data_IF_069572090986
#
_entry.id   IF_069572090986
#
_cell.length_a   1.000
_cell.length_b   1.000
_cell.length_c   1.000
_cell.angle_alpha   90.00
_cell.angle_beta   90.00
_cell.angle_gamma   90.00
#
_symmetry.space_group_name_H-M   'P 1'
#
loop_
_entity.id
_entity.type
_entity.pdbx_description
1 polymer ?
#
# COMPACT_ATOMS: atom_id res chain seq x y z
N UNK A 1 10.63 24.34 -2.48
CA UNK A 1 11.50 24.99 -3.42
C UNK A 1 12.92 24.02 -2.25
N UNK A 2 13.54 23.34 -2.30
CA UNK A 2 14.64 23.18 -2.20
C UNK A 2 15.64 23.70 -2.80
N UNK A 3 16.44 24.25 -2.92
CA UNK A 3 17.30 24.92 -3.98
C UNK A 3 19.11 23.96 -4.82
N UNK A 4 19.15 23.96 -5.58
CA UNK A 4 20.27 23.59 -6.04
C UNK A 4 21.29 24.15 -5.13
N UNK A 5 21.70 24.39 -4.02
CA UNK A 5 22.91 24.70 -3.79
C UNK A 5 24.65 24.34 -4.22
N UNK A 6 24.79 25.03 -5.54
CA UNK A 6 26.48 25.29 -5.62
C UNK A 6 26.95 24.87 -6.47
N UNK A 7 26.72 23.46 -7.51
CA UNK A 7 27.98 23.65 -8.33
C UNK A 7 27.34 24.04 -9.69
N UNK A 8 28.45 24.98 -9.97
CA UNK A 8 28.75 25.56 -11.35
C UNK A 8 28.54 24.59 -12.24
N UNK A 9 27.50 23.89 -12.73
CA UNK A 9 27.36 23.70 -14.27
C UNK A 9 28.00 24.44 -15.36
N UNK A 10 29.66 23.92 -16.13
CA UNK A 10 29.88 24.70 -16.64
C UNK A 10 29.22 24.14 -18.07
N UNK A 11 28.29 25.06 -18.48
CA UNK A 11 27.59 24.29 -19.80
C UNK A 11 28.57 24.56 -20.98
N UNK A 12 29.04 23.60 -21.30
CA UNK A 12 30.06 22.79 -22.75
C UNK A 12 29.27 22.83 -23.62
N UNK A 13 29.65 23.88 -24.77
CA UNK A 13 28.79 23.63 -26.34
C UNK A 13 29.38 22.10 -26.56
N UNK A 14 27.92 21.36 -26.31
CA UNK A 14 27.75 19.97 -27.12
C UNK A 14 26.32 19.63 -27.06
N UNK A 15 25.91 18.57 -27.24
CA UNK A 15 24.63 18.03 -27.14
C UNK A 15 24.54 17.55 -26.22
N UNK A 16 23.60 17.93 -25.61
CA UNK A 16 22.80 17.17 -24.69
C UNK A 16 22.74 15.74 -23.99
N UNK A 17 23.14 15.30 -23.06
CA UNK A 17 24.04 13.79 -22.29
C UNK A 17 22.15 13.59 -21.78
N UNK A 18 21.97 12.28 -21.53
CA UNK A 18 21.11 11.99 -20.33
C UNK A 18 22.67 11.49 -19.25
N UNK A 19 22.35 12.36 -17.48
CA UNK A 19 22.75 12.21 -16.74
C UNK A 19 22.02 11.61 -15.40
N UNK A 20 22.48 10.37 -14.79
CA UNK A 20 21.98 9.97 -13.54
C UNK A 20 22.46 10.33 -12.81
N UNK A 21 21.86 11.55 -11.87
CA UNK A 21 21.65 12.42 -10.84
C UNK A 21 22.19 11.48 -9.43
N UNK A 22 22.24 10.39 -9.29
CA UNK A 22 22.27 9.25 -7.92
C UNK A 22 23.98 8.70 -8.68
N UNK A 23 24.43 9.28 -9.29
CA UNK A 23 25.95 8.75 -9.51
C UNK A 23 26.84 9.89 -9.92
N UNK A 24 27.95 10.09 -9.00
CA UNK A 24 29.08 11.26 -9.03
C UNK A 24 29.44 11.11 -10.19
N UNK A 25 29.47 9.73 -11.29
CA UNK A 25 29.91 9.40 -13.04
C UNK A 25 28.82 10.45 -13.90
N UNK A 26 27.56 10.34 -13.23
CA UNK A 26 26.30 10.18 -13.80
C UNK A 26 25.63 9.20 -14.80
N UNK A 27 26.73 8.32 -14.63
CA UNK A 27 26.27 6.85 -14.77
C UNK A 27 25.16 6.38 -14.76
N UNK A 28 24.28 5.65 -15.68
CA UNK A 28 22.93 5.11 -15.08
C UNK A 28 23.70 3.54 -14.76
N UNK A 29 22.84 2.73 -13.76
CA UNK A 29 22.83 1.71 -13.77
C UNK A 29 21.85 1.08 -13.14
N UNK A 30 21.07 -0.78 -13.25
CA UNK A 30 19.73 -0.75 -12.75
C UNK A 30 20.19 -1.26 -11.30
N UNK A 31 21.05 -1.18 -10.81
CA UNK A 31 21.71 -1.75 -9.42
C UNK A 31 21.54 0.03 -8.70
N UNK A 32 21.97 1.45 -9.15
CA UNK A 32 21.83 2.62 -8.73
C UNK A 32 20.72 2.74 -8.92
N UNK A 33 20.00 2.59 -10.00
CA UNK A 33 18.13 2.68 -9.52
C UNK A 33 17.49 1.94 -8.61
N UNK A 34 18.02 0.80 -8.46
CA UNK A 34 17.24 -0.25 -7.27
C UNK A 34 17.61 0.67 -5.83
N UNK A 35 18.77 0.73 -5.15
CA UNK A 35 19.16 1.96 -4.30
C UNK A 35 18.66 3.18 -4.43
N UNK A 36 18.13 3.48 -5.03
CA UNK A 36 17.17 4.78 -4.99
C UNK A 36 15.46 4.58 -4.94
N UNK A 37 15.37 3.75 -4.92
CA UNK A 37 13.84 2.58 -4.99
C UNK A 37 13.67 2.40 -3.54
N UNK A 38 14.56 1.06 -3.34
CA UNK A 38 15.00 0.90 -1.90
C UNK A 38 15.08 2.09 -0.70
N UNK A 39 15.78 2.86 -0.73
CA UNK A 39 15.76 4.05 -0.09
C UNK A 39 14.81 5.05 0.40
N UNK A 40 14.26 5.16 -0.86
CA UNK A 40 13.13 5.69 -0.38
C UNK A 40 11.96 5.23 -0.12
N UNK A 41 11.90 3.65 -0.38
CA UNK A 41 10.66 2.85 0.61
C UNK A 41 10.96 3.29 1.81
N UNK A 42 10.17 2.89 2.84
CA UNK A 42 10.00 3.04 4.25
C UNK A 42 10.69 1.26 4.49
N UNK A 43 11.11 0.81 5.65
CA UNK A 43 11.29 -0.76 5.85
C UNK A 43 10.20 -1.51 6.09
N UNK A 44 9.22 -1.64 4.99
CA UNK A 44 7.75 -2.24 5.67
C UNK A 44 8.16 -3.99 5.53
N UNK A 45 7.97 -3.84 6.68
CA UNK A 45 8.01 -5.34 7.08
C UNK A 45 6.75 -6.10 6.23
N UNK A 46 6.12 -5.45 5.75
CA UNK A 46 4.54 -6.04 4.69
C UNK A 46 5.06 -6.28 3.76
N UNK A 47 6.29 -5.80 2.99
CA UNK A 47 6.49 -6.16 1.74
C UNK A 47 6.94 -7.52 1.49
N UNK A 48 8.07 -8.23 2.49
CA UNK A 48 8.33 -9.73 3.01
C UNK A 48 6.92 -10.74 2.90
N UNK A 49 6.38 -10.15 3.96
CA UNK A 49 5.06 -10.61 4.42
C UNK A 49 3.74 -11.08 3.24
N UNK A 50 3.47 -10.12 2.03
CA UNK A 50 2.90 -10.00 1.06
C UNK A 50 3.62 -10.36 -0.07
N UNK A 51 4.62 -10.69 -0.25
CA UNK A 51 5.33 -10.91 -1.46
C UNK A 51 5.91 -12.83 -1.47
N UNK A 52 5.38 -13.26 0.20
CA UNK A 52 5.93 -14.27 1.07
C UNK A 52 5.84 -15.75 -0.22
N UNK A 53 6.72 -16.54 -0.67
CA UNK A 53 6.41 -17.49 -1.59
C UNK A 53 5.69 -18.70 -0.85
N UNK A 54 5.60 -18.51 0.38
CA UNK A 54 4.25 -19.23 1.27
C UNK A 54 2.66 -18.73 0.65
N UNK A 55 2.71 -17.84 0.15
CA UNK A 55 1.21 -17.11 -0.09
C UNK A 55 1.11 -17.38 -1.44
N UNK A 56 0.02 -17.76 -1.73
CA UNK A 56 -0.89 -17.89 -3.29
C UNK A 56 -0.81 -16.35 -3.65
N UNK A 57 0.12 -15.84 -5.02
CA UNK A 57 0.01 -14.88 -5.71
C UNK A 57 -1.27 -13.99 -5.63
N UNK A 58 -2.45 -14.74 -6.09
CA UNK A 58 -3.57 -14.10 -5.48
C UNK A 58 -3.64 -13.22 -4.45
N UNK A 59 -3.24 -13.63 -3.59
CA UNK A 59 -3.48 -13.23 -1.80
C UNK A 59 -2.37 -12.29 -2.13
N UNK A 60 -1.46 -12.39 -2.36
CA UNK A 60 0.03 -11.25 -2.16
C UNK A 60 -1.12 -10.18 -3.12
N UNK A 61 -1.66 -10.04 -4.20
CA UNK A 61 -1.83 -9.10 -5.23
C UNK A 61 -2.86 -8.36 -4.34
N UNK A 62 -3.43 -9.28 -4.07
CA UNK A 62 -4.88 -8.25 -2.82
C UNK A 62 -4.53 -7.76 -1.50
N UNK A 63 -3.85 -8.19 -1.22
CA UNK A 63 -2.89 -7.87 -0.08
C UNK A 63 -2.08 -6.28 -0.74
N UNK A 64 -1.23 -6.61 -1.70
CA UNK A 64 -0.72 -4.96 -2.09
C UNK A 64 -1.85 -4.44 -2.35
N UNK A 65 -2.77 -4.38 -3.38
CA UNK A 65 -3.88 -3.41 -3.97
C UNK A 65 -4.37 -2.71 -2.38
N UNK A 66 -5.03 -3.84 -1.35
CA UNK A 66 -5.44 -3.22 -0.15
C UNK A 66 -5.02 -2.22 0.32
N UNK A 67 -3.25 -2.52 0.77
CA UNK A 67 -2.69 -1.63 1.35
C UNK A 67 -2.12 -0.42 0.61
N UNK A 68 -2.33 -0.26 -0.10
CA UNK A 68 -2.33 0.45 -1.33
C UNK A 68 -2.76 1.18 -2.19
N UNK A 69 -4.26 1.13 -1.49
CA UNK A 69 -5.60 1.35 -1.32
C UNK A 69 -5.97 1.43 -3.32
N UNK A 70 -6.05 0.55 -3.57
CA UNK A 70 -6.15 0.07 -5.29
C UNK A 70 -7.27 -0.76 -5.49
N UNK A 71 -7.80 -0.67 -4.50
CA UNK A 71 -8.95 -1.54 -4.31
C UNK A 71 -10.03 -1.43 -5.57
N UNK A 72 -10.81 -2.00 -6.57
CA UNK A 72 -11.53 -1.40 -7.32
C UNK A 72 -12.77 -1.45 -6.52
N UNK A 73 -13.19 -0.81 -5.85
CA UNK A 73 -14.71 -0.79 -4.77
C UNK A 73 -15.20 0.44 -5.21
N UNK A 74 -16.73 0.69 -5.05
CA UNK A 74 -17.56 1.10 -5.79
C UNK A 74 -17.53 2.67 -5.49
N UNK A 75 -16.69 3.08 -4.52
CA UNK A 75 -16.49 4.88 -3.98
C UNK A 75 -15.30 4.67 -4.93
N UNK A 76 -14.44 4.00 -5.17
CA UNK A 76 -13.10 4.73 -5.96
C UNK A 76 -13.79 4.76 -7.22
N UNK A 77 -14.69 3.88 -8.05
CA UNK A 77 -15.07 3.38 -9.46
C UNK A 77 -15.65 4.77 -9.70
N UNK A 78 -16.49 5.39 -9.03
CA UNK A 78 -17.32 6.49 -8.99
C UNK A 78 -15.91 7.67 -9.14
N UNK A 79 -14.88 7.41 -8.55
CA UNK A 79 -14.25 8.84 -8.66
C UNK A 79 -13.60 8.73 -10.09
N UNK A 80 -13.41 7.70 -10.63
CA UNK A 80 -13.03 7.35 -12.08
C UNK A 80 -14.26 7.66 -13.00
N UNK A 81 -15.91 8.11 -12.62
CA UNK A 81 -16.57 8.41 -13.74
C UNK A 81 -18.30 7.32 -14.00
N UNK A 82 -17.53 6.58 -13.15
CA UNK A 82 -18.46 5.15 -13.05
C UNK A 82 -19.86 5.04 -12.27
N UNK A 83 -20.81 5.44 -12.54
CA UNK A 83 -21.99 5.70 -11.83
C UNK A 83 -22.43 4.52 -11.40
N UNK A 84 -21.94 3.66 -10.59
CA UNK A 84 -22.53 2.77 -9.23
C UNK A 84 -23.33 2.83 -8.48
N UNK A 85 -24.32 2.25 -7.79
CA UNK A 85 -25.06 2.08 -6.56
C UNK A 85 -24.23 1.61 -5.89
N UNK A 86 -23.07 2.65 -5.18
CA UNK A 86 -22.10 1.80 -3.88
C UNK A 86 -22.68 0.99 -2.70
N UNK A 87 -23.22 -0.48 -3.48
CA UNK A 87 -24.28 -1.36 -2.09
C UNK A 87 -23.47 -2.42 -2.10
N UNK A 88 -23.40 -3.02 -0.79
CA UNK A 88 -22.15 -3.75 -0.16
C UNK A 88 -22.89 -5.38 -0.57
N UNK A 89 -22.45 -5.81 -1.46
CA UNK A 89 -22.95 -6.79 -1.52
C UNK A 89 -23.92 -7.86 -1.12
N UNK A 90 -23.06 -7.97 0.78
CA UNK A 90 -23.70 -8.98 1.48
C UNK A 90 -24.74 -8.34 2.54
N UNK A 91 -25.00 -6.94 2.68
CA UNK A 91 -25.82 -6.45 3.49
C UNK A 91 -26.41 -4.94 2.53
N UNK A 92 -27.28 -4.14 3.48
CA UNK A 92 -27.96 -2.98 3.01
C UNK A 92 -27.27 -1.97 3.04
N UNK A 93 -25.97 -1.51 2.98
CA UNK A 93 -25.09 -0.66 3.79
C UNK A 93 -24.24 -0.11 2.15
N UNK A 94 -24.04 1.09 2.23
CA UNK A 94 -23.29 1.74 1.47
C UNK A 94 -21.43 0.93 1.10
N UNK A 95 -21.01 0.12 0.07
CA UNK A 95 -19.97 -0.54 -0.28
C UNK A 95 -18.77 0.85 -0.40
N UNK A 96 -17.96 0.96 1.48
CA UNK A 96 -16.88 1.10 1.53
C UNK A 96 -15.34 0.23 1.65
N UNK A 97 -14.55 0.98 1.84
CA UNK A 97 -13.56 0.39 2.39
C UNK A 97 -13.82 -0.43 3.55
N UNK A 98 -13.99 0.70 4.73
CA UNK A 98 -14.20 0.13 5.97
C UNK A 98 -15.51 -0.88 6.10
N UNK A 99 -16.10 -0.70 5.32
CA UNK A 99 -17.56 -1.58 5.35
C UNK A 99 -17.04 -2.57 5.15
N UNK A 100 -16.47 -2.78 4.18
CA UNK A 100 -15.99 -3.99 3.67
C UNK A 100 -14.57 -4.83 4.30
N UNK A 101 -13.96 -4.48 5.31
CA UNK A 101 -12.93 -4.83 6.14
C UNK A 101 -13.06 -5.25 7.37
N UNK A 102 -14.06 -4.09 7.66
CA UNK A 102 -14.18 -3.71 9.45
C UNK A 102 -16.02 -3.81 9.73
N UNK A 103 -16.95 -3.07 8.93
CA UNK A 103 -18.31 -2.53 9.59
C UNK A 103 -19.43 -3.33 8.85
N UNK A 104 -18.92 -4.62 8.31
CA UNK A 104 -19.81 -5.32 7.20
C UNK A 104 -20.18 -6.75 8.21
N UNK A 105 -21.24 -6.74 8.79
CA UNK A 105 -22.16 -8.18 9.17
C UNK A 105 -21.20 -9.35 9.07
N UNK A 106 -20.91 -10.06 7.51
CA UNK A 106 -20.48 -11.27 7.12
C UNK A 106 -18.91 -11.29 7.18
N UNK A 107 -18.24 -9.39 7.27
CA UNK A 107 -16.77 -9.64 7.96
C UNK A 107 -16.16 -9.73 8.92
N UNK A 108 -17.01 -9.05 9.95
CA UNK A 108 -16.87 -9.56 11.23
C UNK A 108 -17.74 -11.27 11.76
N UNK A 109 -18.49 -11.70 10.83
CA UNK A 109 -18.27 -13.36 11.29
C UNK A 109 -17.29 -13.78 10.68
N UNK A 110 -17.00 -13.54 9.81
CA UNK A 110 -15.35 -14.05 9.00
C UNK A 110 -13.96 -13.61 10.14
N UNK A 111 -13.90 -12.72 10.59
CA UNK A 111 -13.35 -12.28 12.01
C UNK A 111 -12.89 -13.33 12.90
N UNK A 112 -14.65 -13.06 13.70
CA UNK A 112 -14.30 -14.38 14.67
C UNK A 112 -14.04 -15.32 14.09
N UNK A 113 -14.42 -16.18 13.61
CA UNK A 113 -13.87 -17.43 12.79
C UNK A 113 -12.38 -17.91 12.78
N UNK A 114 -11.97 -16.37 12.12
CA UNK A 114 -10.84 -17.05 11.92
C UNK A 114 -9.86 -16.53 13.35
N UNK A 115 -10.40 -16.01 14.43
CA UNK A 115 -9.47 -15.14 15.46
C UNK A 115 -9.34 -16.60 16.27
N UNK A 116 -11.12 -17.37 16.04
CA UNK A 116 -11.37 -18.44 16.40
C UNK A 116 -10.39 -19.42 17.05
N UNK A 117 -10.26 -20.33 14.88
CA UNK A 117 -9.29 -20.91 14.95
C UNK A 117 -8.01 -20.62 14.51
N UNK A 118 -7.50 -19.14 14.98
CA UNK A 118 -6.03 -19.24 14.94
C UNK A 118 -5.38 -19.33 16.52
N UNK A 119 -6.27 -19.97 17.74
CA UNK A 119 -6.25 -19.66 19.09
C UNK A 119 -5.91 -18.50 19.21
N UNK A 120 -6.04 -17.86 18.99
CA UNK A 120 -5.61 -15.85 19.59
C UNK A 120 -6.58 -15.66 20.43
N UNK A 121 -6.08 -15.69 21.51
CA UNK A 121 -7.17 -15.77 23.00
C UNK A 121 -7.67 -14.57 22.89
N UNK A 122 -9.15 -14.65 23.50
CA UNK A 122 -9.76 -13.67 23.42
C UNK A 122 -9.77 -12.47 24.85
N UNK A 123 -8.34 -12.45 24.88
CA UNK A 123 -7.37 -11.42 26.31
C UNK A 123 -7.05 -10.41 25.25
N UNK A 124 -7.77 -9.60 24.74
CA UNK A 124 -7.70 -7.82 24.07
C UNK A 124 -6.69 -8.21 22.63
N UNK A 125 -5.75 -9.10 22.71
CA UNK A 125 -4.73 -9.47 21.78
C UNK A 125 -5.10 -9.17 20.31
N UNK A 126 -6.24 -9.84 19.84
CA UNK A 126 -6.82 -10.65 18.79
C UNK A 126 -7.64 -9.56 18.24
N UNK A 127 -8.52 -8.85 18.93
CA UNK A 127 -9.21 -7.16 18.45
C UNK A 127 -7.89 -6.77 18.49
N UNK A 128 -6.69 -6.48 18.93
CA UNK A 128 -5.66 -5.56 18.97
C UNK A 128 -5.04 -5.94 17.55
N UNK A 129 -4.77 -7.06 17.27
CA UNK A 129 -4.39 -7.68 16.24
C UNK A 129 -4.83 -7.40 14.85
N UNK A 130 -5.73 -7.44 14.71
CA UNK A 130 -6.79 -7.03 13.94
C UNK A 130 -7.26 -5.41 13.94
N UNK A 131 -7.24 -4.71 14.84
CA UNK A 131 -6.73 -3.17 15.07
C UNK A 131 -5.45 -2.64 15.12
N UNK A 132 -5.12 -3.14 15.29
CA UNK A 132 -3.26 -2.97 15.07
C UNK A 132 -2.99 -3.53 13.59
N UNK A 133 -3.28 -4.25 12.38
CA UNK A 133 -3.19 -4.28 10.50
C UNK A 133 -4.37 -3.25 10.62
N UNK A 134 -5.59 -2.81 11.05
CA UNK A 134 -6.34 -1.46 10.61
C UNK A 134 -5.91 -0.05 10.99
N UNK A 135 -5.09 -0.51 12.04
CA UNK A 135 -4.49 1.25 12.93
C UNK A 135 -3.16 1.58 12.21
N UNK A 136 -2.37 -0.09 11.65
CA UNK A 136 -1.25 0.35 11.02
C UNK A 136 -1.39 0.63 9.81
N UNK A 137 -2.44 0.57 8.99
CA UNK A 137 -2.95 0.35 7.87
C UNK A 137 -3.66 2.15 8.02
N UNK A 138 -4.27 3.19 8.82
CA UNK A 138 -4.74 3.92 9.08
C UNK A 138 -3.70 4.92 9.28
N UNK A 139 -2.91 4.52 10.34
CA UNK A 139 -1.96 5.26 10.77
C UNK A 139 -0.88 5.85 9.57
N UNK A 140 -0.67 4.63 8.63
CA UNK A 140 0.51 5.29 7.47
C UNK A 140 0.05 5.09 6.61
N UNK A 141 -0.99 5.66 6.37
CA UNK A 141 -1.89 5.45 5.17
C UNK A 141 -3.13 6.34 5.09
N UNK A 142 -3.70 6.71 5.71
CA UNK A 142 -4.58 8.20 6.07
C UNK A 142 -4.12 9.19 7.07
N UNK A 143 -3.21 9.30 6.51
CA UNK A 143 -2.72 10.98 7.15
C UNK A 143 -2.70 11.73 5.50
N UNK A 144 -3.72 11.84 5.03
CA UNK A 144 -4.28 12.96 4.31
C UNK A 144 -5.78 13.48 4.64
#
# INVERSE_FOLDING_TARGET
MHLLRGKSLLLTEGNDEFAWKETTDGSFTTSSAIQVIENKSSPLFSRRMIWSHKLPKKVSIFWWKLLNNALPLDDKLQTTGFSLASKCQFCTSDETFEHLFKDCSLVNEVWIFFVSVAHLSRSGHSEAVAKRMVAQFNRHYCSW
#
